data_IF_923600303472
#
_entry.id   IF_923600303472
#
_cell.length_a   1.000
_cell.length_b   1.000
_cell.length_c   1.000
_cell.angle_alpha   90.00
_cell.angle_beta   90.00
_cell.angle_gamma   90.00
#
_symmetry.space_group_name_H-M   'P 1'
#
loop_
_entity.id
_entity.type
_entity.pdbx_description
1 polymer ?
#
# COMPACT_ATOMS: atom_id res chain seq x y z
N UNK A 1 -6.67 -6.00 -12.29
CA UNK A 1 -7.38 -4.60 -11.82
C UNK A 1 -5.57 -4.20 -10.47
N UNK A 2 -5.46 -4.92 -9.84
CA UNK A 2 -3.92 -4.90 -9.45
C UNK A 2 -2.86 -4.30 -10.04
N UNK A 3 -2.62 -4.99 -11.21
CA UNK A 3 -1.43 -4.15 -11.69
C UNK A 3 -1.66 -2.54 -12.47
N UNK A 4 -2.76 -2.31 -12.29
CA UNK A 4 -3.01 -0.65 -12.66
C UNK A 4 -2.30 0.38 -11.06
N UNK A 5 -2.49 -0.24 -10.10
CA UNK A 5 -1.94 0.23 -8.98
C UNK A 5 -0.39 0.43 -8.82
N UNK A 6 0.47 -0.67 -9.50
CA UNK A 6 1.99 -0.39 -9.53
C UNK A 6 2.33 0.36 -10.45
N UNK A 7 1.33 0.39 -11.99
CA UNK A 7 1.85 1.53 -12.71
C UNK A 7 1.62 2.84 -12.36
N UNK A 8 0.68 2.98 -11.82
CA UNK A 8 0.19 4.55 -11.34
C UNK A 8 1.67 4.82 -10.36
N UNK A 9 2.60 4.16 -9.27
CA UNK A 9 3.45 4.43 -8.71
C UNK A 9 5.13 4.83 -9.39
N UNK A 10 4.75 3.77 -10.43
CA UNK A 10 6.23 4.23 -11.26
C UNK A 10 6.15 5.48 -12.14
N UNK A 11 4.88 5.29 -12.70
CA UNK A 11 4.86 6.50 -13.46
C UNK A 11 5.23 8.19 -12.28
N UNK A 12 4.93 8.14 -11.26
CA UNK A 12 5.10 9.15 -10.59
C UNK A 12 6.78 9.21 -10.50
N UNK A 13 7.67 8.15 -9.87
CA UNK A 13 8.90 8.36 -9.88
C UNK A 13 9.12 8.82 -11.50
N UNK A 14 9.27 7.74 -12.47
CA UNK A 14 9.52 8.73 -13.48
C UNK A 14 9.49 10.11 -14.12
N UNK A 15 8.22 10.47 -13.60
CA UNK A 15 7.73 11.47 -13.59
C UNK A 15 8.82 12.94 -13.14
N UNK A 16 8.94 12.69 -11.70
CA UNK A 16 10.01 13.21 -10.78
C UNK A 16 11.57 12.83 -11.48
N UNK A 17 11.80 12.15 -12.10
CA UNK A 17 13.16 11.71 -12.86
C UNK A 17 13.20 13.24 -13.85
N UNK A 18 12.07 12.72 -14.76
CA UNK A 18 12.14 13.51 -15.45
C UNK A 18 11.81 14.72 -15.46
N UNK A 19 11.42 15.28 -14.43
CA UNK A 19 11.93 16.83 -13.66
C UNK A 19 13.25 16.81 -13.37
N UNK A 20 13.67 16.40 -13.01
CA UNK A 20 15.05 16.45 -12.60
C UNK A 20 16.21 16.51 -13.25
N UNK A 21 15.72 15.65 -14.68
CA UNK A 21 16.53 15.72 -15.51
C UNK A 21 16.10 16.93 -16.15
N UNK A 22 15.40 17.82 -16.44
CA UNK A 22 14.78 18.70 -17.00
C UNK A 22 15.27 19.83 -16.39
N UNK A 23 15.22 20.28 -14.81
CA UNK A 23 15.91 20.80 -14.42
C UNK A 23 17.41 21.21 -14.62
N UNK A 24 18.01 20.06 -14.43
CA UNK A 24 19.84 20.05 -14.89
C UNK A 24 20.34 20.03 -16.30
N UNK A 25 18.87 20.08 -17.10
CA UNK A 25 19.09 20.33 -18.83
C UNK A 25 18.90 21.81 -18.90
N UNK A 26 18.86 22.94 -18.03
CA UNK A 26 18.56 23.87 -18.12
C UNK A 26 18.06 24.18 -19.13
N UNK A 27 16.68 24.12 -19.70
CA UNK A 27 16.03 24.34 -20.52
C UNK A 27 14.83 25.00 -20.28
N UNK A 28 14.47 26.37 -20.19
CA UNK A 28 13.59 26.86 -20.23
C UNK A 28 12.37 26.85 -20.93
N UNK A 29 11.82 26.05 -20.74
CA UNK A 29 10.54 26.19 -21.13
C UNK A 29 9.39 26.08 -19.87
N UNK A 30 9.16 27.61 -19.70
CA UNK A 30 8.15 28.23 -18.63
C UNK A 30 6.48 27.31 -19.10
N UNK A 31 6.50 26.77 -20.25
CA UNK A 31 4.74 26.50 -20.72
C UNK A 31 4.91 25.29 -20.36
N UNK A 32 5.62 24.43 -19.94
CA UNK A 32 5.25 22.71 -19.36
C UNK A 32 5.18 22.87 -17.82
N UNK A 33 5.81 23.83 -17.32
CA UNK A 33 5.88 24.46 -15.66
C UNK A 33 3.92 24.75 -14.93
N UNK A 34 3.01 25.48 -16.37
CA UNK A 34 1.74 26.01 -16.25
C UNK A 34 0.30 24.28 -15.76
N UNK A 35 1.13 23.28 -15.90
CA UNK A 35 0.47 21.95 -16.21
C UNK A 35 0.39 21.38 -14.66
N UNK A 36 0.99 21.42 -13.89
CA UNK A 36 0.57 20.76 -12.23
C UNK A 36 -0.08 21.53 -12.03
N UNK A 37 -1.64 20.32 -12.81
CA UNK A 37 -2.65 20.25 -11.93
C UNK A 37 -2.57 20.02 -10.32
N UNK A 38 -3.34 20.83 -9.45
CA UNK A 38 -3.26 21.39 -8.37
C UNK A 38 -3.60 19.69 -7.87
N UNK A 39 -2.59 18.51 -7.21
CA UNK A 39 -3.13 17.45 -6.35
C UNK A 39 -4.17 17.49 -5.72
N UNK A 40 -5.30 16.86 -6.41
CA UNK A 40 -6.43 16.79 -5.83
C UNK A 40 -6.15 16.63 -4.08
N UNK A 41 -6.11 17.08 -3.02
CA UNK A 41 -5.64 16.98 -1.82
C UNK A 41 -6.49 15.85 -1.48
N UNK A 42 -7.47 15.39 -1.76
CA UNK A 42 -8.06 13.75 -1.21
C UNK A 42 -6.87 12.51 -1.85
N UNK A 43 -6.59 13.19 -3.30
CA UNK A 43 -5.57 11.93 -4.04
C UNK A 43 -4.10 11.61 -2.94
N UNK A 44 -3.94 13.42 -2.95
CA UNK A 44 -2.24 13.37 -2.15
C UNK A 44 -2.31 12.45 -0.85
N UNK A 45 -3.29 12.77 -0.06
CA UNK A 45 -3.88 12.11 1.47
C UNK A 45 -3.92 10.40 0.93
N UNK A 46 -4.42 10.05 0.25
CA UNK A 46 -4.04 8.62 -0.36
C UNK A 46 -3.03 7.95 -0.42
N UNK A 47 -2.18 9.23 -1.11
CA UNK A 47 -0.63 8.71 -1.75
C UNK A 47 0.08 8.69 -0.35
N UNK A 48 -0.28 9.36 0.62
CA UNK A 48 0.33 9.55 1.93
C UNK A 48 0.21 7.68 2.98
N UNK A 49 -1.14 7.93 2.67
CA UNK A 49 -1.49 6.39 3.71
C UNK A 49 -0.78 5.72 3.05
N UNK A 50 -0.50 5.29 1.45
CA UNK A 50 -0.29 4.31 0.63
C UNK A 50 1.07 3.84 1.56
N UNK A 51 2.07 5.38 1.11
CA UNK A 51 3.24 5.12 1.46
C UNK A 51 3.64 4.66 2.74
N UNK A 52 2.77 5.14 3.79
CA UNK A 52 2.80 4.48 5.31
C UNK A 52 2.61 3.33 5.41
N UNK A 53 1.66 2.73 4.80
CA UNK A 53 1.36 1.28 4.75
C UNK A 53 2.39 0.38 3.96
N UNK A 54 3.14 0.46 3.41
CA UNK A 54 4.34 0.33 2.34
C UNK A 54 5.39 0.27 3.19
N UNK A 55 5.83 1.19 4.20
CA UNK A 55 6.80 1.41 4.92
C UNK A 55 6.51 0.72 6.31
N UNK A 56 5.34 0.25 6.51
CA UNK A 56 5.21 0.06 8.26
C UNK A 56 4.23 -1.44 8.25
N UNK A 57 3.46 -1.81 7.12
CA UNK A 57 2.89 -2.99 7.11
C UNK A 57 3.18 -3.94 8.06
N UNK A 58 4.61 -4.12 8.18
CA UNK A 58 4.65 -5.74 9.01
C UNK A 58 5.15 -5.36 10.14
N UNK A 59 4.72 -3.86 10.51
CA UNK A 59 4.76 -3.66 12.18
C UNK A 59 3.10 -3.66 12.54
N UNK A 60 3.48 -3.42 13.87
CA UNK A 60 1.92 -2.88 14.81
C UNK A 60 0.80 -1.94 14.12
N UNK A 61 0.18 -1.48 13.01
CA UNK A 61 -0.06 -0.54 12.53
C UNK A 61 -1.61 -0.40 13.54
N UNK A 62 -2.45 0.89 14.05
CA UNK A 62 -2.91 1.32 14.90
C UNK A 62 -3.58 2.08 13.76
N UNK A 63 -5.10 2.13 13.72
CA UNK A 63 -6.06 3.27 13.05
C UNK A 63 -5.30 4.58 13.56
N UNK A 64 -5.16 4.36 14.53
CA UNK A 64 -5.05 6.23 15.29
C UNK A 64 -3.54 6.72 14.63
N UNK A 65 -2.41 5.48 14.54
CA UNK A 65 -1.43 6.17 13.84
C UNK A 65 -1.27 6.62 12.58
N UNK A 66 -2.35 5.98 11.12
CA UNK A 66 -2.04 6.74 10.43
C UNK A 66 -3.20 7.55 10.07
N UNK A 67 -4.33 7.88 11.03
CA UNK A 67 -4.98 8.96 10.76
C UNK A 67 -4.21 10.31 11.41
N UNK A 68 -3.39 10.37 12.29
CA UNK A 68 -2.37 11.21 12.77
C UNK A 68 -1.32 11.43 11.97
N UNK A 69 -0.92 10.36 11.28
CA UNK A 69 0.09 10.75 9.82
C UNK A 69 -0.13 11.52 8.77
N UNK A 70 -1.81 11.28 8.80
CA UNK A 70 -2.85 12.59 7.66
C UNK A 70 -3.50 13.16 8.55
N UNK A 71 -3.24 13.62 9.56
CA UNK A 71 -3.68 14.92 10.45
C UNK A 71 -5.21 14.69 10.26
N UNK A 72 -5.66 13.70 10.76
CA UNK A 72 -7.20 13.56 10.77
C UNK A 72 -7.25 12.82 12.31
N UNK A 73 -8.68 12.86 13.11
CA UNK A 73 -8.75 11.76 13.94
C UNK A 73 -9.77 10.80 13.40
N UNK A 74 -9.62 9.36 13.98
CA UNK A 74 -9.93 8.06 13.73
C UNK A 74 -11.09 8.11 13.11
N UNK A 75 -11.86 8.92 13.25
CA UNK A 75 -13.60 8.68 12.51
C UNK A 75 -13.43 9.87 11.44
N UNK A 76 -12.91 10.44 11.55
CA UNK A 76 -13.17 11.38 9.55
C UNK A 76 -12.19 10.41 8.95
N UNK A 77 -10.91 9.79 9.36
CA UNK A 77 -9.84 8.52 8.78
C UNK A 77 -10.52 7.73 7.77
N UNK A 78 -11.61 7.32 9.48
CA UNK A 78 -12.04 6.03 8.78
C UNK A 78 -13.39 6.21 7.34
N UNK A 79 -14.30 7.25 7.79
CA UNK A 79 -15.10 7.72 6.68
C UNK A 79 -14.82 8.19 5.27
N UNK A 80 -13.40 9.10 5.70
CA UNK A 80 -12.50 9.27 4.26
C UNK A 80 -11.64 8.72 3.01
N UNK A 81 -11.25 7.17 4.23
CA UNK A 81 -10.47 5.95 3.70
C UNK A 81 -11.83 5.22 2.93
N UNK A 82 -12.70 4.93 3.54
CA UNK A 82 -13.59 4.00 2.83
C UNK A 82 -14.52 4.97 1.84
N UNK A 83 -14.61 6.23 1.84
CA UNK A 83 -15.48 6.82 0.47
C UNK A 83 -14.15 6.38 -0.72
N UNK A 84 -12.76 6.84 0.01
CA UNK A 84 -11.91 7.15 -1.34
C UNK A 84 -11.37 5.93 -1.78
N UNK A 85 -11.45 4.30 -0.98
CA UNK A 85 -10.73 3.09 -1.38
C UNK A 85 -11.77 1.89 -1.63
N UNK A 86 -13.29 2.29 -1.10
CA UNK A 86 -14.29 1.63 -0.98
C UNK A 86 -14.23 0.65 0.18
N UNK A 87 -13.37 0.10 0.95
CA UNK A 87 -12.73 -0.77 1.72
C UNK A 87 -12.51 -0.14 3.18
N UNK A 88 -12.81 -0.65 4.38
CA UNK A 88 -11.98 0.07 5.14
C UNK A 88 -10.43 -0.30 5.40
N UNK A 89 -9.73 0.71 6.14
CA UNK A 89 -8.51 0.68 6.26
C UNK A 89 -7.66 -0.63 6.77
N UNK A 90 -8.45 -1.34 7.72
CA UNK A 90 -8.32 -3.22 7.91
C UNK A 90 -8.00 -3.83 6.74
N UNK A 91 -8.88 -3.77 6.23
CA UNK A 91 -9.24 -4.42 4.85
C UNK A 91 -8.27 -4.46 4.09
N UNK A 92 -8.18 -3.33 3.95
CA UNK A 92 -6.63 -2.85 3.03
C UNK A 92 -5.26 -3.40 3.46
N UNK A 93 -5.29 -3.23 4.28
CA UNK A 93 -3.68 -3.11 5.23
C UNK A 93 -3.66 -4.87 5.43
N UNK A 94 -4.66 -5.61 5.44
CA UNK A 94 -4.61 -7.38 5.37
C UNK A 94 -4.29 -7.63 4.15
N UNK A 95 -5.22 -6.89 3.21
CA UNK A 95 -4.94 -7.74 1.50
C UNK A 95 -3.38 -7.14 0.99
N UNK A 96 -3.08 -6.27 1.54
CA UNK A 96 -1.01 -5.71 1.43
C UNK A 96 -0.48 -6.99 2.01
N UNK A 97 -0.80 -6.94 3.17
CA UNK A 97 -0.06 -8.33 3.80
C UNK A 97 -0.18 -9.66 3.44
N UNK A 98 -1.13 -10.03 3.05
CA UNK A 98 -1.56 -11.37 2.50
C UNK A 98 -0.69 -10.97 1.03
N UNK A 99 -1.06 -10.00 -0.14
CA UNK A 99 0.08 -9.99 -1.25
C UNK A 99 1.71 -10.38 -0.96
N UNK A 100 2.21 -9.62 0.40
CA UNK A 100 3.71 -9.89 0.73
C UNK A 100 3.93 -10.94 1.61
N UNK A 101 3.20 -11.96 1.83
CA UNK A 101 2.42 -13.46 2.53
C UNK A 101 3.02 -14.23 1.09
N UNK A 102 2.06 -13.99 -0.06
CA UNK A 102 2.20 -14.91 -1.39
C UNK A 102 3.49 -14.81 -1.88
N UNK A 103 4.16 -13.75 -2.00
CA UNK A 103 5.95 -13.71 -2.75
C UNK A 103 6.57 -14.61 -1.26
N UNK A 104 6.81 -14.63 -0.10
CA UNK A 104 7.59 -15.20 0.78
C UNK A 104 7.20 -16.60 1.11
N UNK A 105 6.10 -17.04 0.55
CA UNK A 105 5.63 -18.54 0.29
C UNK A 105 6.48 -19.09 -0.90
N UNK A 106 6.26 -18.10 -2.34
CA UNK A 106 7.06 -18.80 -3.07
C UNK A 106 8.37 -19.04 -3.02
N UNK A 107 9.38 -17.68 -2.57
CA UNK A 107 10.44 -17.72 -2.10
C UNK A 107 11.66 -18.22 -1.13
N UNK A 108 10.59 -18.24 -0.33
CA UNK A 108 11.37 -19.11 1.02
C UNK A 108 10.59 -20.27 1.35
N UNK A 109 11.86 -21.12 2.07
CA UNK A 109 11.76 -22.15 2.61
C UNK A 109 11.30 -22.21 4.36
N UNK A 110 10.36 -21.30 4.79
CA UNK A 110 10.37 -20.66 6.04
C UNK A 110 8.97 -21.30 6.16
N UNK A 111 8.35 -21.80 7.42
CA UNK A 111 7.11 -21.87 8.23
C UNK A 111 6.28 -21.05 7.72
N UNK A 112 4.84 -21.19 7.61
CA UNK A 112 3.82 -20.46 7.51
C UNK A 112 3.56 -19.67 8.86
N UNK A 113 3.70 -19.64 9.64
CA UNK A 113 3.81 -18.96 11.38
C UNK A 113 4.54 -18.20 10.73
N UNK A 114 6.33 -18.23 10.33
CA UNK A 114 7.01 -17.26 10.52
C UNK A 114 6.75 -16.26 9.45
N UNK A 115 6.50 -16.98 8.53
CA UNK A 115 5.44 -15.85 7.46
C UNK A 115 4.46 -14.92 7.75
N UNK A 116 3.55 -15.49 8.40
CA UNK A 116 2.37 -14.57 9.41
C UNK A 116 2.84 -13.32 10.24
N UNK A 117 4.30 -13.75 10.98
CA UNK A 117 4.47 -12.43 11.81
C UNK A 117 5.63 -11.53 10.74
N UNK A 118 6.22 -12.08 9.87
CA UNK A 118 7.21 -11.74 9.28
C UNK A 118 6.30 -10.31 8.19
N UNK A 119 5.18 -10.97 8.03
CA UNK A 119 4.24 -9.42 6.94
C UNK A 119 3.23 -8.78 8.11
N UNK A 120 3.60 -9.00 9.40
CA UNK A 120 2.77 -7.94 10.25
C UNK A 120 1.76 -8.70 10.64
N UNK A 121 0.98 -9.76 11.12
CA UNK A 121 -0.26 -10.47 11.90
C UNK A 121 0.86 -10.95 12.70
N UNK A 122 -0.37 -11.07 14.23
CA UNK A 122 0.51 -11.03 15.00
C UNK A 122 -0.25 -12.61 15.88
N UNK A 123 -1.28 -13.24 14.92
CA UNK A 123 -2.15 -14.20 14.58
C UNK A 123 -2.29 -15.45 13.86
N UNK A 124 -1.99 -16.31 13.87
CA UNK A 124 -2.01 -17.80 12.79
C UNK A 124 -3.11 -18.28 12.01
N UNK A 125 -4.39 -18.60 13.32
CA UNK A 125 -5.74 -18.81 12.71
C UNK A 125 -6.04 -17.31 11.99
N UNK A 126 -5.72 -16.23 12.77
CA UNK A 126 -6.49 -14.96 11.94
C UNK A 126 -6.17 -14.83 10.48
N UNK A 127 -4.64 -15.05 10.56
CA UNK A 127 -4.13 -14.94 9.00
C UNK A 127 -4.39 -16.04 8.09
N UNK A 128 -4.53 -17.74 8.72
CA UNK A 128 -4.91 -18.09 7.92
C UNK A 128 -6.46 -17.67 7.32
N UNK A 129 -6.92 -17.40 8.54
CA UNK A 129 -8.81 -17.20 7.89
C UNK A 129 -8.75 -15.90 6.77
N UNK A 130 -8.05 -14.93 6.85
CA UNK A 130 -8.03 -14.13 5.78
C UNK A 130 -7.32 -14.22 4.51
N UNK A 131 -6.29 -15.15 4.70
CA UNK A 131 -5.80 -15.72 3.56
C UNK A 131 -6.27 -16.96 3.00
N UNK A 132 -7.30 -17.37 3.56
CA UNK A 132 -7.93 -18.55 2.79
C UNK A 132 -9.13 -17.52 1.87
N UNK A 133 -9.54 -16.64 2.92
CA UNK A 133 -10.48 -15.79 2.50
C UNK A 133 -10.34 -15.48 1.07
N UNK A 134 -9.30 -14.14 0.78
CA UNK A 134 -8.33 -13.72 -0.28
C UNK A 134 -8.11 -14.41 -1.33
N UNK A 135 -7.48 -15.84 -1.50
CA UNK A 135 -6.52 -16.73 -2.19
C UNK A 135 -7.46 -17.74 -2.48
N UNK A 136 -8.56 -18.14 -2.03
CA UNK A 136 -9.33 -19.25 -2.28
C UNK A 136 -8.89 -20.26 -1.14
N UNK A 137 -7.76 -20.71 -1.05
CA UNK A 137 -7.11 -21.48 -0.48
C UNK A 137 -6.27 -21.40 0.60
N UNK A 138 -5.57 -22.64 1.60
CA UNK A 138 -5.01 -22.24 2.83
C UNK A 138 -3.52 -21.75 2.22
N UNK A 139 -2.64 -21.34 3.33
CA UNK A 139 -1.43 -21.06 2.94
C UNK A 139 -0.20 -21.82 2.54
N UNK A 140 -0.62 -22.92 3.19
CA UNK A 140 -0.07 -24.61 3.26
C UNK A 140 -0.08 -24.61 1.59
N UNK A 141 -1.11 -24.63 1.28
CA UNK A 141 -1.96 -25.23 0.30
C UNK A 141 -1.07 -24.31 -0.73
N UNK A 142 -1.41 -22.81 -1.04
CA UNK A 142 -0.63 -21.91 -1.59
C UNK A 142 0.84 -22.37 -2.43
N UNK A 143 1.63 -22.44 -1.30
CA UNK A 143 2.43 -23.08 -1.37
C UNK A 143 2.66 -24.13 -2.62
N UNK A 144 1.96 -24.57 -2.98
CA UNK A 144 2.31 -25.87 -4.13
C UNK A 144 1.46 -25.55 -5.01
N UNK A 145 0.70 -24.68 -5.73
CA UNK A 145 0.28 -24.04 -6.63
C UNK A 145 1.37 -22.90 -7.54
#
# INVERSE_FOLDING_TARGET
EMQRSLVGSEMCIRDRMIKLLLILAGSEEESVVGQYQKMDPERERMNRIQVYVVCNAKRDITLDDVARHVGMNRTSFCIFFKKVSGKTFVTYLNEYRIELACRLLKQQKVSVAEICYQVGFNNVPYFNRVFKKMKGVSPSEYVFL
#
